data_IF_842163022263
#
_entry.id   IF_842163022263
#
_cell.length_a   1.000
_cell.length_b   1.000
_cell.length_c   1.000
_cell.angle_alpha   90.00
_cell.angle_beta   90.00
_cell.angle_gamma   90.00
#
_symmetry.space_group_name_H-M   'P 1'
#
loop_
_entity.id
_entity.type
_entity.pdbx_description
1 polymer ?
#
# COMPACT_ATOMS: atom_id res chain seq x y z
N UNK A 1 -58.35 50.13 8.74
CA UNK A 1 -57.10 51.18 9.55
C UNK A 1 -57.07 51.05 10.78
N UNK A 2 -55.86 50.34 11.06
CA UNK A 2 -54.44 50.19 11.11
C UNK A 2 -53.58 49.34 11.19
N UNK A 3 -52.83 48.82 10.63
CA UNK A 3 -51.15 48.28 10.83
C UNK A 3 -51.00 47.66 11.70
N UNK A 4 -50.66 46.44 11.47
CA UNK A 4 -49.42 45.98 11.56
C UNK A 4 -48.16 45.99 12.93
N UNK A 5 -48.13 44.43 13.49
CA UNK A 5 -46.23 44.56 13.47
C UNK A 5 -45.93 42.77 13.17
N UNK A 6 -44.95 43.01 11.81
CA UNK A 6 -44.47 41.75 11.38
C UNK A 6 -42.79 41.76 12.17
N UNK A 7 -42.72 40.55 13.12
CA UNK A 7 -41.56 40.08 13.22
C UNK A 7 -41.21 38.86 12.81
N UNK A 8 -40.18 38.54 11.90
CA UNK A 8 -39.71 37.59 11.35
C UNK A 8 -38.43 37.21 12.11
N UNK A 9 -38.32 35.90 13.20
CA UNK A 9 -37.77 35.61 13.06
C UNK A 9 -36.73 34.53 12.54
N UNK A 10 -35.66 35.30 12.04
CA UNK A 10 -34.55 34.68 11.17
C UNK A 10 -33.89 33.66 11.76
N UNK A 11 -34.39 31.97 11.70
CA UNK A 11 -33.38 31.06 12.36
C UNK A 11 -31.93 30.65 10.91
N UNK A 12 -31.27 31.35 12.16
CA UNK A 12 -29.70 30.86 11.64
C UNK A 12 -29.19 29.55 12.04
N UNK A 13 -29.53 28.10 11.13
CA UNK A 13 -28.99 27.35 11.12
C UNK A 13 -27.62 27.12 10.52
N UNK A 14 -26.86 27.31 11.90
CA UNK A 14 -25.30 27.40 11.38
C UNK A 14 -25.10 25.41 11.53
N UNK A 15 -24.17 25.72 10.39
CA UNK A 15 -24.37 23.68 9.83
C UNK A 15 -22.82 23.78 10.38
N UNK A 16 -23.11 22.69 11.55
CA UNK A 16 -22.06 22.28 12.24
C UNK A 16 -21.03 21.15 11.23
N UNK A 17 -20.41 21.69 10.53
CA UNK A 17 -19.41 20.57 9.22
C UNK A 17 -18.53 20.03 10.56
N UNK A 18 -19.00 18.42 10.45
CA UNK A 18 -18.47 17.55 11.59
C UNK A 18 -17.20 16.94 10.37
N UNK A 19 -16.10 17.22 10.30
CA UNK A 19 -14.87 16.58 9.75
C UNK A 19 -14.91 15.32 10.34
N UNK A 20 -15.25 14.31 9.78
CA UNK A 20 -14.60 12.69 10.82
C UNK A 20 -13.60 12.73 10.57
N UNK A 21 -12.63 12.99 10.97
CA UNK A 21 -11.31 11.69 10.44
C UNK A 21 -11.21 10.61 10.08
N UNK A 22 -10.79 10.30 8.59
CA UNK A 22 -11.12 9.20 8.23
C UNK A 22 -9.91 7.96 9.33
N UNK A 23 -10.58 7.37 10.17
CA UNK A 23 -9.45 6.29 10.79
C UNK A 23 -8.71 5.65 9.34
N UNK A 24 -7.28 5.98 9.33
CA UNK A 24 -6.96 4.53 8.84
C UNK A 24 -6.62 3.35 9.64
N UNK A 25 -7.44 2.89 8.92
CA UNK A 25 -7.68 1.07 9.35
C UNK A 25 -6.79 0.78 9.44
N UNK A 26 -5.63 -0.11 10.23
CA UNK A 26 -4.27 -1.13 10.33
C UNK A 26 -4.92 -2.12 8.88
N UNK A 27 -4.36 -1.67 8.26
CA UNK A 27 -4.97 -2.19 6.70
C UNK A 27 -4.13 -3.84 6.59
N UNK A 28 -5.31 -4.48 6.81
CA UNK A 28 -4.81 -6.11 6.79
C UNK A 28 -3.93 -5.82 5.47
N UNK A 29 -2.69 -7.44 5.51
CA UNK A 29 -2.41 -7.69 4.67
C UNK A 29 -2.81 -8.32 3.28
N UNK A 30 -4.05 -7.93 2.66
CA UNK A 30 -4.81 -7.80 1.37
C UNK A 30 -5.84 -6.66 1.53
N UNK A 31 -5.97 -6.54 0.38
CA UNK A 31 -6.75 -5.55 -0.45
C UNK A 31 -7.57 -5.90 -1.85
N UNK A 32 -8.78 -5.75 -1.81
CA UNK A 32 -9.10 -6.17 -3.74
C UNK A 32 -9.91 -4.90 -3.79
N UNK A 33 -8.52 -4.62 -5.16
CA UNK A 33 -8.81 -3.55 -6.00
C UNK A 33 -9.18 -3.72 -7.54
N UNK A 34 -10.66 -3.25 -8.17
CA UNK A 34 -11.10 -3.75 -9.29
C UNK A 34 -11.29 -5.49 -9.85
N UNK A 35 -11.39 -5.93 -8.81
CA UNK A 35 -11.21 -7.64 -9.19
C UNK A 35 -10.16 -8.15 -9.20
N UNK A 36 -8.77 -7.47 -8.75
CA UNK A 36 -7.51 -8.33 -8.24
C UNK A 36 -7.20 -8.14 -6.62
N UNK A 37 -7.31 -8.98 -6.05
CA UNK A 37 -6.46 -9.39 -4.92
C UNK A 37 -4.98 -9.48 -5.01
N UNK A 38 -4.97 -8.10 -3.51
CA UNK A 38 -3.71 -7.64 -3.48
C UNK A 38 -2.66 -8.04 -2.60
N UNK A 39 -1.88 -9.27 -2.22
CA UNK A 39 -1.18 -9.53 -0.83
C UNK A 39 -0.24 -8.38 -0.71
N UNK A 40 0.39 -7.94 0.50
CA UNK A 40 1.31 -7.26 0.53
C UNK A 40 2.07 -7.84 1.99
N UNK A 41 3.41 -7.68 1.91
CA UNK A 41 4.36 -7.99 3.50
C UNK A 41 5.52 -7.20 3.13
N UNK A 42 5.84 -6.48 4.70
CA UNK A 42 7.06 -5.83 4.85
C UNK A 42 7.86 -7.22 5.59
N UNK A 43 8.97 -7.23 5.29
CA UNK A 43 9.43 -8.57 6.57
C UNK A 43 11.48 -7.56 6.29
N UNK A 44 11.87 -7.72 7.12
CA UNK A 44 13.32 -7.71 7.86
C UNK A 44 14.44 -7.91 6.68
N UNK A 45 15.02 -7.24 5.81
CA UNK A 45 16.18 -8.31 4.94
C UNK A 45 17.02 -9.16 5.16
N UNK A 46 16.91 -8.96 7.19
CA UNK A 46 17.69 -9.95 7.45
C UNK A 46 17.14 -11.40 7.65
N UNK A 47 16.39 -11.15 7.65
CA UNK A 47 15.40 -12.87 7.30
C UNK A 47 15.69 -13.62 6.10
N UNK A 48 15.77 -12.74 5.63
CA UNK A 48 16.89 -13.06 3.88
C UNK A 48 17.99 -13.48 3.92
N UNK A 49 18.75 -12.50 4.54
CA UNK A 49 20.16 -12.99 5.12
C UNK A 49 20.34 -14.40 5.44
N UNK A 50 19.07 -14.63 6.16
CA UNK A 50 19.46 -16.16 7.22
C UNK A 50 19.49 -16.92 6.45
N UNK A 51 18.89 -16.99 5.10
CA UNK A 51 18.97 -18.26 4.15
C UNK A 51 20.27 -18.54 3.53
N UNK A 52 20.50 -19.72 3.27
CA UNK A 52 21.68 -20.68 2.33
C UNK A 52 22.09 -19.48 1.49
N UNK A 53 23.15 -19.42 1.20
CA UNK A 53 23.49 -18.78 -0.32
C UNK A 53 22.93 -19.43 -1.55
N UNK A 54 22.39 -20.63 -1.61
CA UNK A 54 21.70 -21.08 -2.69
C UNK A 54 20.31 -20.62 -2.99
N UNK A 55 19.76 -20.13 -1.86
CA UNK A 55 18.45 -19.55 -1.61
C UNK A 55 18.60 -18.60 -3.01
N UNK A 56 17.09 -18.70 -3.85
CA UNK A 56 16.68 -17.92 -4.98
C UNK A 56 17.02 -16.36 -4.73
N UNK A 57 16.70 -15.85 -3.35
CA UNK A 57 16.62 -14.42 -3.32
C UNK A 57 17.66 -13.56 -2.39
N UNK A 58 18.92 -14.91 -2.47
CA UNK A 58 20.14 -13.95 -2.07
C UNK A 58 20.90 -13.55 -2.58
N UNK A 59 20.38 -13.30 -4.17
CA UNK A 59 21.08 -12.96 -5.28
C UNK A 59 20.03 -11.60 -6.21
N UNK A 60 18.98 -11.35 -5.01
CA UNK A 60 17.87 -11.24 -5.72
C UNK A 60 17.53 -9.41 -5.97
N UNK A 61 17.62 -8.51 -6.38
CA UNK A 61 17.62 -7.19 -6.49
C UNK A 61 19.22 -6.42 -6.69
N UNK A 62 19.97 -6.92 -6.76
CA UNK A 62 21.50 -6.70 -6.73
C UNK A 62 22.06 -7.16 -5.04
N UNK A 63 21.86 -8.08 -4.24
CA UNK A 63 21.27 -8.74 -3.15
C UNK A 63 20.72 -8.14 -2.17
N UNK A 64 21.09 -8.92 -0.66
CA UNK A 64 20.21 -8.04 0.30
C UNK A 64 21.16 -7.44 1.20
N UNK A 65 20.13 -6.31 1.26
CA UNK A 65 21.28 -5.04 2.48
C UNK A 65 21.06 -5.21 3.51
N UNK A 66 21.87 -5.27 4.39
CA UNK A 66 21.53 -4.57 6.03
C UNK A 66 20.43 -3.14 6.09
N UNK A 67 19.89 -3.60 7.12
CA UNK A 67 18.98 -2.50 7.90
C UNK A 67 18.10 -2.38 6.73
N UNK A 68 17.88 -2.65 5.83
CA UNK A 68 16.42 -2.32 4.69
C UNK A 68 15.49 -3.66 4.57
N UNK A 69 13.83 -3.14 4.52
CA UNK A 69 13.21 -4.34 4.48
C UNK A 69 12.78 -4.69 3.18
N UNK A 70 12.48 -5.92 2.82
CA UNK A 70 11.62 -6.73 1.86
C UNK A 70 10.45 -6.29 2.06
N UNK A 71 9.70 -5.21 0.61
CA UNK A 71 8.42 -5.22 0.46
C UNK A 71 8.18 -6.42 -0.44
N UNK A 72 7.30 -7.27 -0.30
CA UNK A 72 6.68 -8.30 -1.22
C UNK A 72 5.24 -7.60 -1.41
N UNK A 73 4.74 -8.45 -2.87
CA UNK A 73 3.38 -7.88 -3.15
C UNK A 73 2.88 -9.44 -4.18
N UNK A 74 1.92 -10.32 -4.27
CA UNK A 74 1.61 -10.98 -4.47
C UNK A 74 0.33 -10.75 -5.22
N UNK A 75 0.10 -10.70 -6.57
CA UNK A 75 -1.50 -10.40 -7.32
C UNK A 75 -2.14 -11.47 -7.75
N UNK A 76 -3.48 -11.70 -7.39
CA UNK A 76 -4.39 -13.02 -8.02
C UNK A 76 -5.46 -12.31 -8.59
N UNK A 77 -6.28 -12.48 -9.41
CA UNK A 77 -7.20 -12.39 -10.11
C UNK A 77 -8.38 -13.02 -8.80
N UNK A 78 -9.17 -11.70 -8.50
CA UNK A 78 -9.87 -12.31 -6.88
C UNK A 78 -10.88 -13.40 -7.04
N UNK A 79 -11.77 -13.75 -8.42
CA UNK A 79 -12.91 -14.31 -8.41
C UNK A 79 -12.08 -16.18 -8.89
N UNK A 80 -10.93 -16.11 -9.46
CA UNK A 80 -10.61 -17.23 -9.37
C UNK A 80 -9.55 -17.39 -9.14
N UNK A 81 -8.59 -16.91 -8.26
CA UNK A 81 -7.17 -17.34 -7.20
C UNK A 81 -6.35 -17.42 -8.53
N UNK A 82 -6.24 -17.21 -10.21
CA UNK A 82 -5.21 -16.86 -11.01
C UNK A 82 -4.27 -16.00 -10.75
N UNK A 83 -3.00 -16.35 -10.20
CA UNK A 83 -2.12 -15.58 -9.91
C UNK A 83 -1.82 -14.50 -11.32
N UNK A 84 -1.73 -13.43 -11.07
CA UNK A 84 -1.31 -12.34 -12.00
C UNK A 84 0.22 -12.55 -11.88
N UNK A 85 1.07 -12.41 -13.28
CA UNK A 85 2.72 -12.58 -13.32
C UNK A 85 3.20 -12.14 -13.96
N UNK A 86 2.36 -11.33 -14.65
CA UNK A 86 2.87 -10.06 -15.68
C UNK A 86 2.84 -8.68 -15.00
N UNK A 87 2.19 -8.13 -14.00
CA UNK A 87 2.21 -7.04 -14.01
C UNK A 87 2.98 -6.54 -14.06
N UNK A 88 3.12 -4.80 -14.47
CA UNK A 88 4.09 -3.73 -13.81
C UNK A 88 3.28 -3.30 -12.52
N UNK A 89 4.82 -3.04 -11.31
CA UNK A 89 4.15 -2.67 -10.63
C UNK A 89 5.38 -1.48 -9.64
N UNK A 90 5.09 -0.73 -9.50
CA UNK A 90 5.58 -0.04 -8.59
C UNK A 90 5.28 0.50 -7.22
N UNK A 91 5.87 1.44 -6.29
CA UNK A 91 5.75 1.52 -4.75
C UNK A 91 6.01 2.79 -4.33
N UNK A 92 5.21 3.52 -3.53
CA UNK A 92 5.41 4.86 -3.21
C UNK A 92 5.29 4.38 -1.87
N UNK A 93 6.58 4.96 -0.78
CA UNK A 93 6.49 4.56 0.48
C UNK A 93 6.60 6.15 1.10
N UNK A 94 5.40 6.60 2.06
CA UNK A 94 6.01 7.77 2.56
C UNK A 94 6.33 7.65 4.20
N UNK A 95 6.20 8.21 4.42
CA UNK A 95 6.00 8.52 6.22
C UNK A 95 6.93 9.44 6.91
N UNK A 96 7.26 9.41 8.56
CA UNK A 96 7.83 10.46 9.01
C UNK A 96 8.75 11.15 8.28
N UNK A 97 9.04 12.54 9.11
CA UNK A 97 9.97 13.89 8.24
C UNK A 97 10.03 14.14 6.94
N UNK A 98 8.80 13.73 6.46
CA UNK A 98 8.78 14.24 5.07
C UNK A 98 9.43 12.64 4.19
N UNK A 99 10.07 11.77 4.72
CA UNK A 99 10.35 10.72 3.84
C UNK A 99 9.52 10.16 3.21
N UNK A 100 9.90 10.34 1.75
CA UNK A 100 9.46 9.70 0.49
C UNK A 100 10.26 8.98 -0.57
N UNK A 101 9.99 7.61 -1.01
CA UNK A 101 10.37 6.98 -1.72
C UNK A 101 9.66 6.47 -2.95
N UNK A 102 10.16 6.36 -4.11
CA UNK A 102 9.51 5.49 -4.87
C UNK A 102 10.60 4.30 -5.93
N UNK A 103 10.15 3.08 -6.10
CA UNK A 103 10.89 2.33 -6.56
C UNK A 103 9.68 1.29 -7.61
N UNK A 104 10.66 0.56 -8.65
CA UNK A 104 9.52 -0.02 -9.58
C UNK A 104 9.72 -1.43 -8.07
N UNK A 105 8.86 -2.72 -8.45
CA UNK A 105 8.99 -3.85 -7.84
C UNK A 105 9.37 -4.86 -8.71
N UNK A 106 10.55 -5.40 -8.87
CA UNK A 106 11.09 -6.53 -9.24
C UNK A 106 10.33 -8.27 -9.64
N UNK A 107 9.80 -8.26 -10.57
CA UNK A 107 9.16 -9.94 -10.77
C UNK A 107 10.67 -10.86 -9.52
N UNK A 108 9.85 -11.49 -9.10
CA UNK A 108 10.59 -12.48 -8.09
C UNK A 108 9.77 -14.01 -7.66
N UNK A 109 10.53 -14.90 -7.77
CA UNK A 109 10.01 -16.30 -7.20
C UNK A 109 10.28 -16.33 -5.29
N UNK A 110 9.56 -16.65 -5.04
CA UNK A 110 9.82 -17.13 -3.09
C UNK A 110 8.22 -18.13 -3.53
N UNK A 111 9.58 -18.92 -2.79
CA UNK A 111 8.59 -20.37 -2.31
C UNK A 111 7.95 -21.21 -3.71
N UNK A 112 8.52 -20.69 -5.13
CA UNK A 112 7.84 -21.34 -6.20
C UNK A 112 6.47 -20.75 -6.68
N UNK A 113 6.46 -19.36 -5.84
CA UNK A 113 5.02 -18.73 -6.31
C UNK A 113 5.98 -16.83 -7.01
N UNK A 114 5.31 -16.62 -8.00
CA UNK A 114 5.41 -15.47 -8.58
C UNK A 114 4.81 -14.27 -7.76
N UNK A 115 5.66 -13.13 -7.70
CA UNK A 115 6.05 -11.75 -6.47
C UNK A 115 6.48 -11.06 -6.88
N UNK A 116 6.04 -9.65 -6.61
CA UNK A 116 6.96 -9.06 -6.55
C UNK A 116 7.46 -8.09 -5.60
N UNK A 117 8.86 -7.61 -5.45
CA UNK A 117 9.25 -7.08 -4.89
C UNK A 117 10.68 -6.08 -4.86
N UNK A 118 10.81 -5.14 -3.93
CA UNK A 118 12.02 -4.32 -3.57
C UNK A 118 12.76 -4.72 -2.47
N UNK A 119 13.65 -3.95 -2.28
CA UNK A 119 14.41 -3.45 -0.88
C UNK A 119 14.10 -1.96 -0.32
N UNK A 120 13.56 -1.68 0.80
CA UNK A 120 13.35 -0.33 1.13
C UNK A 120 14.04 -0.09 2.48
N UNK A 121 15.56 1.13 2.59
CA UNK A 121 14.97 1.94 3.79
C UNK A 121 13.89 2.41 4.53
N UNK A 122 13.62 1.80 5.43
CA UNK A 122 12.51 2.73 5.81
C UNK A 122 12.74 3.08 7.86
N UNK A 123 13.04 3.94 7.78
CA UNK A 123 14.03 4.72 9.26
C UNK A 123 12.81 4.61 10.22
N UNK A 124 12.80 3.90 11.66
CA UNK A 124 12.25 4.41 12.48
C UNK A 124 10.90 3.17 12.37
N UNK A 125 9.62 3.11 13.16
CA UNK A 125 9.01 2.52 13.13
C UNK A 125 7.82 2.48 12.41
N UNK A 126 7.91 4.07 11.43
CA UNK A 126 6.82 4.42 11.13
C UNK A 126 5.46 5.49 11.37
N UNK A 127 4.71 5.68 11.67
CA UNK A 127 4.06 5.24 10.72
C UNK A 127 4.25 4.97 8.75
N UNK A 128 4.08 4.60 8.35
CA UNK A 128 4.12 4.78 6.60
C UNK A 128 2.90 4.12 6.15
N UNK A 129 2.79 4.84 4.67
CA UNK A 129 1.80 4.52 4.02
C UNK A 129 2.37 4.15 2.75
N UNK A 130 1.80 2.79 2.55
CA UNK A 130 2.70 2.28 1.15
C UNK A 130 1.46 2.32 0.02
N UNK A 131 1.69 3.11 -1.12
CA UNK A 131 0.76 3.43 -2.59
C UNK A 131 1.72 2.14 -3.43
N UNK A 132 1.01 1.51 -3.44
CA UNK A 132 0.82 -0.04 -4.92
C UNK A 132 0.51 0.46 -6.33
N UNK A 133 1.14 0.86 -7.40
CA UNK A 133 0.58 1.18 -8.20
C UNK A 133 0.93 0.35 -9.50
N UNK A 134 -0.60 -0.41 -10.21
CA UNK A 134 -0.29 -1.86 -10.30
C UNK A 134 -0.78 -1.49 -11.86
N UNK A 135 -0.23 -2.62 -13.07
CA UNK A 135 -0.51 -2.62 -14.46
C UNK A 135 -0.90 -3.53 -14.71
N UNK A 136 -1.91 -4.27 -14.67
CA UNK A 136 -2.00 -6.05 -14.52
C UNK A 136 -1.92 -5.69 -16.30
N UNK A 137 -1.37 -6.60 -16.83
CA UNK A 137 -1.14 -7.44 -18.42
C UNK A 137 -2.54 -6.77 -19.08
N UNK A 138 -3.63 -7.39 -19.52
CA UNK A 138 -4.72 -7.13 -19.77
C UNK A 138 -6.02 -5.94 -19.06
N UNK A 139 -5.87 -5.33 -18.38
CA UNK A 139 -6.38 -3.89 -17.27
C UNK A 139 -5.65 -2.88 -18.29
N UNK A 140 -7.13 -1.64 -18.77
CA UNK A 140 -6.98 -0.68 -19.32
C UNK A 140 -6.39 0.78 -18.36
N UNK A 141 -7.03 0.06 -17.29
CA UNK A 141 -6.48 1.42 -16.41
C UNK A 141 -5.85 0.71 -15.20
N UNK A 142 -4.42 1.54 -14.61
CA UNK A 142 -3.63 1.17 -13.64
C UNK A 142 -4.63 1.04 -12.43
N UNK A 143 -4.20 -0.05 -11.55
CA UNK A 143 -5.22 0.21 -10.21
C UNK A 143 -3.75 0.71 -9.12
N UNK A 144 -4.89 1.42 -8.08
CA UNK A 144 -4.26 2.07 -7.04
C UNK A 144 -4.62 1.15 -5.86
N UNK A 145 -4.14 0.96 -4.74
CA UNK A 145 -3.85 0.46 -3.84
C UNK A 145 -3.36 0.64 -2.02
N UNK A 146 -3.60 1.09 -1.19
CA UNK A 146 -2.86 2.18 -0.28
C UNK A 146 -2.80 1.34 0.70
N UNK A 147 -1.77 0.86 1.53
CA UNK A 147 -1.63 0.28 2.83
C UNK A 147 -0.61 1.15 3.76
N UNK A 148 -1.18 0.77 4.98
CA UNK A 148 -0.41 1.35 5.97
C UNK A 148 0.49 0.40 6.95
N UNK A 149 1.74 0.80 7.48
CA UNK A 149 2.37 -0.60 8.12
C UNK A 149 2.85 0.63 9.20
N UNK A 150 3.75 -0.39 10.50
CA UNK A 150 4.44 0.55 11.25
C UNK A 150 5.11 -1.08 11.67
N UNK A 151 6.51 -0.68 11.63
CA UNK A 151 7.11 -1.46 12.68
C UNK A 151 6.90 -1.76 14.06
N UNK A 152 6.47 -3.11 14.74
CA UNK A 152 5.65 -3.88 15.87
C UNK A 152 6.76 -3.66 17.38
#
# INVERSE_FOLDING_TARGET
MTTAYVTRLGWLLAGLLVVVPAAVAVGGYRQVVDGVAIYFGILPAELVRGHPPSHPESGMHGGVPVGENHLTVALFEDKTGVRITRAKVSATITGPDSFKVTKKLEPMIIAGSATYGNYFSMPGPGPFRIVLHIQAPDAREGIEAVFAWARS
#
